data_IF_100887439520
#
_entry.id   IF_100887439520
#
_cell.length_a   1.000
_cell.length_b   1.000
_cell.length_c   1.000
_cell.angle_alpha   90.00
_cell.angle_beta   90.00
_cell.angle_gamma   90.00
#
_symmetry.space_group_name_H-M   'P 1'
#
loop_
_entity.id
_entity.type
_entity.pdbx_description
1 polymer ?
#
# COMPACT_ATOMS: atom_id res chain seq x y z
N UNK A 1 21.36 22.02 48.53
CA UNK A 1 20.07 22.45 47.91
C UNK A 1 20.81 23.66 47.37
N UNK A 2 20.52 23.79 46.09
CA UNK A 2 19.10 23.11 45.50
C UNK A 2 19.82 23.37 43.21
N UNK A 3 20.52 22.00 43.22
CA UNK A 3 21.03 22.04 41.98
C UNK A 3 19.85 20.67 41.66
N UNK A 4 19.18 20.36 41.56
CA UNK A 4 18.12 19.14 40.91
C UNK A 4 17.17 19.12 40.46
N UNK A 5 16.19 20.29 40.00
CA UNK A 5 14.94 20.75 39.93
C UNK A 5 14.95 20.94 37.78
N UNK A 6 15.80 20.95 37.22
CA UNK A 6 15.94 20.85 35.83
C UNK A 6 15.73 19.30 34.88
N UNK A 7 16.11 18.41 35.59
CA UNK A 7 15.67 16.66 35.18
C UNK A 7 14.11 16.42 34.32
N UNK A 8 13.66 16.80 36.15
CA UNK A 8 12.50 16.19 36.03
C UNK A 8 11.40 16.49 35.18
N UNK A 9 11.76 18.34 34.54
CA UNK A 9 10.49 18.51 33.83
C UNK A 9 10.43 18.37 32.13
N UNK A 10 11.78 17.89 31.61
CA UNK A 10 12.52 17.23 30.21
C UNK A 10 11.77 16.09 30.04
N UNK A 11 11.98 15.08 31.10
CA UNK A 11 11.00 13.78 31.18
C UNK A 11 10.04 13.92 31.01
N UNK A 12 9.41 14.78 31.49
CA UNK A 12 7.78 15.00 31.44
C UNK A 12 7.39 15.39 30.25
N UNK A 13 7.91 16.70 29.45
CA UNK A 13 7.42 16.48 27.99
C UNK A 13 7.44 15.22 26.92
N UNK A 14 8.39 14.17 27.25
CA UNK A 14 8.74 13.81 25.91
C UNK A 14 7.79 12.26 26.09
N UNK A 15 7.30 12.30 27.74
CA UNK A 15 6.50 11.08 28.00
C UNK A 15 4.94 11.22 27.87
N UNK A 16 4.83 12.35 27.69
CA UNK A 16 3.14 12.95 27.79
C UNK A 16 2.48 12.81 26.55
N UNK A 17 3.53 12.57 25.52
CA UNK A 17 2.73 12.41 23.77
C UNK A 17 2.41 11.29 23.69
N UNK A 18 2.96 10.05 24.05
CA UNK A 18 2.90 8.53 24.11
C UNK A 18 2.03 8.23 24.72
N UNK A 19 1.35 8.80 25.92
CA UNK A 19 0.28 8.13 26.37
C UNK A 19 -0.67 9.28 27.04
N UNK A 20 -1.51 9.84 26.48
CA UNK A 20 -2.67 10.20 26.72
C UNK A 20 -3.29 9.84 27.15
N UNK A 21 -3.95 10.18 28.24
CA UNK A 21 -5.71 9.31 28.69
C UNK A 21 -6.20 8.70 26.95
N UNK A 22 -6.45 7.67 27.73
CA UNK A 22 -7.54 6.52 26.40
C UNK A 22 -8.80 7.38 26.78
N UNK A 23 -9.77 7.89 25.65
CA UNK A 23 -10.51 8.37 25.21
C UNK A 23 -11.79 7.11 25.42
N UNK A 24 -12.29 6.96 26.23
CA UNK A 24 -12.91 6.27 26.70
C UNK A 24 -14.20 5.94 24.92
N UNK A 25 -14.90 4.49 24.65
CA UNK A 25 -15.55 4.02 23.39
C UNK A 25 -16.43 5.12 23.21
N UNK A 26 -16.88 5.58 24.28
CA UNK A 26 -18.21 6.68 24.69
C UNK A 26 -17.86 7.73 24.13
N UNK A 27 -17.10 8.27 23.68
CA UNK A 27 -16.26 9.68 23.26
C UNK A 27 -16.75 9.59 21.05
N UNK A 28 -16.93 8.31 21.01
CA UNK A 28 -17.41 7.85 19.34
C UNK A 28 -18.21 7.21 19.12
N UNK A 29 -19.38 7.28 18.69
CA UNK A 29 -20.79 6.58 18.86
C UNK A 29 -20.46 5.81 17.31
N UNK A 30 -20.72 4.57 17.17
CA UNK A 30 -20.64 3.79 16.21
C UNK A 30 -20.81 4.51 14.73
N UNK A 31 -22.00 5.21 14.50
CA UNK A 31 -22.26 5.63 13.61
C UNK A 31 -20.99 6.56 12.65
N UNK A 32 -20.10 7.02 13.56
CA UNK A 32 -18.80 8.14 13.10
C UNK A 32 -17.92 7.12 12.44
N UNK A 33 -17.35 5.83 13.64
CA UNK A 33 -16.47 5.19 12.96
C UNK A 33 -17.28 4.19 11.35
N UNK A 34 -18.56 4.16 11.17
CA UNK A 34 -18.74 4.01 10.39
C UNK A 34 -18.96 5.09 9.03
N UNK A 35 -19.03 6.06 9.31
CA UNK A 35 -19.09 7.15 8.29
C UNK A 35 -17.79 7.20 7.99
N UNK A 36 -16.66 7.63 9.00
CA UNK A 36 -15.34 7.23 8.43
C UNK A 36 -14.80 6.10 7.69
N UNK A 37 -14.90 5.01 7.78
CA UNK A 37 -14.88 3.57 7.75
C UNK A 37 -15.81 3.70 5.76
N UNK A 38 -17.40 4.20 5.94
CA UNK A 38 -17.39 4.15 4.50
C UNK A 38 -16.97 5.53 3.58
N UNK A 39 -16.77 6.50 4.20
CA UNK A 39 -16.02 7.61 3.10
C UNK A 39 -14.18 6.75 3.03
N UNK A 40 -13.61 5.89 3.63
CA UNK A 40 -12.43 5.45 3.84
C UNK A 40 -12.48 4.63 2.63
N UNK A 41 -13.44 3.56 2.43
CA UNK A 41 -13.72 2.90 1.26
C UNK A 41 -14.10 3.60 -0.04
N UNK A 42 -14.72 4.13 -0.07
CA UNK A 42 -15.05 5.25 -1.16
C UNK A 42 -13.90 6.12 -2.07
N UNK A 43 -13.39 6.37 -1.25
CA UNK A 43 -11.77 7.51 -1.61
C UNK A 43 -11.43 6.23 -1.95
N UNK A 44 -10.91 5.47 -1.27
CA UNK A 44 -9.69 4.22 -1.71
C UNK A 44 -10.25 3.43 -3.34
N UNK A 45 -11.68 2.96 -3.48
CA UNK A 45 -12.47 2.49 -4.29
C UNK A 45 -12.38 3.48 -5.84
N UNK A 46 -12.64 4.72 -5.49
CA UNK A 46 -13.23 5.43 -6.63
C UNK A 46 -11.59 5.61 -6.90
N UNK A 47 -10.88 6.03 -6.14
CA UNK A 47 -9.64 6.53 -6.46
C UNK A 47 -9.18 5.52 -7.20
N UNK A 48 -8.87 3.97 -6.80
CA UNK A 48 -8.41 3.07 -7.70
C UNK A 48 -8.99 2.71 -8.48
N UNK A 49 -10.31 3.04 -8.67
CA UNK A 49 -10.99 2.26 -10.12
C UNK A 49 -10.70 3.73 -11.27
N UNK A 50 -10.52 4.87 -10.88
CA UNK A 50 -10.34 6.40 -11.60
C UNK A 50 -8.78 6.20 -12.48
N UNK A 51 -7.57 5.33 -11.80
CA UNK A 51 -6.58 5.35 -12.10
C UNK A 51 -6.32 3.79 -12.93
N UNK A 52 -7.12 3.14 -12.25
CA UNK A 52 -7.09 1.51 -12.49
C UNK A 52 -7.33 1.54 -14.13
N UNK A 53 -8.40 2.29 -14.26
CA UNK A 53 -9.24 2.37 -15.50
C UNK A 53 -8.76 3.13 -16.54
N UNK A 54 -8.11 4.31 -16.19
CA UNK A 54 -6.87 4.56 -17.35
C UNK A 54 -6.14 3.89 -17.98
N UNK A 55 -5.50 3.27 -17.14
CA UNK A 55 -4.59 2.30 -17.75
C UNK A 55 -5.39 1.08 -18.34
N UNK A 56 -6.17 0.60 -18.05
CA UNK A 56 -7.14 -0.64 -18.45
C UNK A 56 -7.68 -0.41 -19.60
N UNK A 57 -8.16 0.76 -19.87
CA UNK A 57 -8.48 1.04 -21.25
C UNK A 57 -7.24 1.34 -22.39
N UNK A 58 -6.28 1.61 -21.70
CA UNK A 58 -5.29 1.67 -22.76
C UNK A 58 -5.02 0.27 -23.24
N UNK A 59 -4.57 -0.53 -22.42
CA UNK A 59 -4.70 -2.23 -21.95
C UNK A 59 -5.25 -3.02 -23.15
N UNK A 60 -7.31 -2.42 -23.40
CA UNK A 60 -7.97 -3.30 -23.45
C UNK A 60 -8.23 -2.85 -25.28
N UNK A 61 -7.99 -1.98 -25.47
CA UNK A 61 -8.08 -0.53 -26.94
C UNK A 61 -6.91 -0.26 -27.37
N UNK A 62 -5.53 -1.07 -27.02
CA UNK A 62 -4.57 -0.09 -27.57
C UNK A 62 -4.33 0.83 -28.33
N UNK A 63 -4.96 1.97 -27.21
CA UNK A 63 -4.75 3.24 -28.20
C UNK A 63 -4.73 4.05 -26.62
N UNK A 64 -4.10 5.22 -27.18
CA UNK A 64 -3.45 5.68 -28.20
C UNK A 64 -1.89 5.16 -28.25
N UNK A 65 -1.96 4.69 -29.54
CA UNK A 65 -0.39 4.04 -29.90
C UNK A 65 0.62 4.57 -29.54
N UNK A 66 1.29 6.01 -29.35
CA UNK A 66 2.16 6.68 -28.96
C UNK A 66 2.27 6.30 -27.79
N UNK A 67 1.34 5.78 -26.79
CA UNK A 67 1.79 5.18 -25.39
C UNK A 67 2.52 4.15 -25.38
N UNK A 68 2.89 3.40 -25.73
CA UNK A 68 3.25 1.82 -26.36
C UNK A 68 4.61 2.09 -26.59
N UNK A 69 5.51 3.09 -26.90
CA UNK A 69 7.02 3.63 -26.56
C UNK A 69 7.06 3.18 -25.36
N UNK A 70 6.06 3.46 -24.10
CA UNK A 70 6.41 2.97 -22.63
C UNK A 70 5.98 1.87 -22.30
N UNK A 71 6.04 0.72 -23.09
CA UNK A 71 5.62 -0.34 -22.63
C UNK A 71 6.88 -1.06 -22.42
N UNK A 72 6.90 -2.06 -21.21
CA UNK A 72 8.36 -2.40 -20.23
C UNK A 72 8.19 -3.27 -21.08
N UNK A 73 7.20 -4.60 -21.72
CA UNK A 73 7.11 -6.09 -21.78
C UNK A 73 7.27 -6.41 -23.34
N UNK A 74 8.04 -6.86 -24.25
CA UNK A 74 8.19 -7.00 -25.35
C UNK A 74 7.05 -7.66 -26.17
N UNK A 75 6.73 -8.78 -25.37
CA UNK A 75 5.75 -10.12 -25.64
C UNK A 75 5.15 -10.11 -24.98
N UNK A 76 4.50 -9.22 -23.39
CA UNK A 76 2.84 -9.06 -23.59
C UNK A 76 1.70 -9.46 -24.69
N UNK A 77 1.05 -9.65 -24.09
CA UNK A 77 -0.02 -10.29 -24.67
C UNK A 77 -0.74 -9.37 -25.17
N UNK A 78 -1.46 -8.46 -26.22
CA UNK A 78 -1.79 -7.71 -26.59
C UNK A 78 -2.37 -7.10 -27.63
N UNK A 79 -3.61 -6.30 -27.68
CA UNK A 79 -4.32 -5.81 -26.24
C UNK A 79 -5.05 -7.51 -25.52
N UNK A 80 -5.56 -6.76 -24.20
CA UNK A 80 -5.66 -7.49 -23.06
C UNK A 80 -7.10 -8.66 -23.59
N UNK A 81 -7.17 -9.34 -23.24
CA UNK A 81 -8.79 -10.24 -23.97
C UNK A 81 -9.42 -9.10 -22.06
N UNK A 82 -11.11 -9.22 -22.81
CA UNK A 82 -11.91 -8.46 -22.07
C UNK A 82 -12.46 -9.14 -20.66
N UNK A 83 -12.42 -10.67 -21.23
CA UNK A 83 -12.58 -11.99 -20.34
C UNK A 83 -11.90 -11.87 -18.97
N UNK A 84 -10.50 -11.69 -19.41
CA UNK A 84 -9.39 -11.84 -17.95
C UNK A 84 -9.82 -10.63 -17.47
N UNK A 85 -9.91 -9.57 -17.68
CA UNK A 85 -10.39 -7.90 -17.09
C UNK A 85 -11.27 -8.37 -16.41
N UNK A 86 -12.33 -8.95 -16.66
CA UNK A 86 -13.48 -9.22 -15.90
C UNK A 86 -13.13 -10.28 -14.76
N UNK A 87 -12.07 -11.53 -15.10
CA UNK A 87 -12.09 -12.43 -14.40
C UNK A 87 -10.85 -11.45 -13.19
N UNK A 88 -10.00 -10.39 -13.47
CA UNK A 88 -9.30 -9.86 -12.44
C UNK A 88 -10.40 -8.70 -11.72
N UNK A 89 -11.37 -8.22 -12.24
CA UNK A 89 -12.07 -7.08 -11.32
C UNK A 89 -13.24 -7.59 -10.91
N UNK A 90 -13.75 -9.23 -10.86
CA UNK A 90 -13.78 -9.82 -9.76
C UNK A 90 -13.61 -10.43 -8.40
N UNK A 91 -12.11 -10.69 -8.89
CA UNK A 91 -11.54 -10.95 -7.90
C UNK A 91 -11.03 -9.94 -7.05
N UNK A 92 -10.62 -8.48 -7.57
CA UNK A 92 -10.50 -7.46 -7.25
C UNK A 92 -11.62 -6.98 -6.41
N UNK A 93 -12.88 -7.50 -7.05
CA UNK A 93 -13.97 -6.39 -5.58
C UNK A 93 -14.29 -7.40 -4.39
N UNK A 94 -13.69 -8.83 -5.04
CA UNK A 94 -14.24 -9.31 -3.51
C UNK A 94 -13.08 -8.65 -2.41
N UNK A 95 -11.54 -8.89 -3.13
CA UNK A 95 -10.94 -8.44 -1.93
C UNK A 95 -10.75 -6.64 -1.64
N UNK A 96 -11.40 -5.89 -2.43
CA UNK A 96 -12.38 -3.95 -1.57
C UNK A 96 -13.08 -4.94 -1.13
N UNK A 97 -14.09 -5.34 -0.85
CA UNK A 97 -15.08 -5.84 0.37
C UNK A 97 -14.65 -6.43 1.33
N UNK A 98 -13.19 -7.08 1.75
CA UNK A 98 -12.52 -7.33 2.55
C UNK A 98 -12.22 -6.25 3.42
N UNK A 99 -12.02 -5.29 2.66
CA UNK A 99 -11.33 -4.10 3.31
C UNK A 99 -12.34 -3.34 4.36
N UNK A 100 -13.68 -3.35 4.39
CA UNK A 100 -14.71 -3.15 5.04
C UNK A 100 -14.41 -3.54 6.30
N UNK A 101 -14.81 -4.60 6.83
CA UNK A 101 -14.49 -5.87 7.96
C UNK A 101 -13.24 -5.16 8.28
N UNK A 102 -12.20 -5.34 7.58
CA UNK A 102 -10.85 -4.91 8.08
C UNK A 102 -10.61 -3.96 8.35
N UNK A 103 -11.08 -2.43 8.09
CA UNK A 103 -11.24 -1.35 8.18
C UNK A 103 -12.07 -0.87 9.44
N UNK A 104 -13.22 -1.48 9.90
CA UNK A 104 -13.96 -1.69 10.66
C UNK A 104 -12.92 -1.93 12.16
N UNK A 105 -12.20 -2.82 12.04
CA UNK A 105 -11.12 -3.15 13.29
C UNK A 105 -10.22 -2.37 13.61
N UNK A 106 -9.97 -1.88 12.05
CA UNK A 106 -8.51 -0.93 12.05
C UNK A 106 -8.86 0.83 12.96
N UNK A 107 -10.29 0.84 12.84
CA UNK A 107 -10.46 2.06 13.48
C UNK A 107 -11.15 2.07 14.67
N UNK A 108 -11.56 0.90 15.21
CA UNK A 108 -11.74 0.83 16.62
C UNK A 108 -10.28 0.42 17.22
N UNK A 109 -9.30 -0.06 16.95
CA UNK A 109 -7.78 0.02 16.74
C UNK A 109 -7.56 1.52 17.31
N UNK A 110 -7.68 2.32 16.21
CA UNK A 110 -7.58 3.84 16.08
C UNK A 110 -8.07 4.38 17.40
N UNK A 111 -9.31 4.47 17.77
CA UNK A 111 -10.20 4.91 18.68
C UNK A 111 -9.84 4.47 20.24
N UNK A 112 -9.63 3.68 20.52
CA UNK A 112 -8.70 2.74 21.45
C UNK A 112 -6.96 3.08 22.05
N UNK A 113 -6.46 3.17 20.68
CA UNK A 113 -4.93 3.81 20.91
C UNK A 113 -5.20 5.32 21.04
N UNK A 114 -6.45 5.99 21.04
CA UNK A 114 -6.33 7.40 21.02
C UNK A 114 -6.16 8.41 20.05
N UNK A 115 -6.46 8.24 18.93
CA UNK A 115 -6.36 9.40 17.78
C UNK A 115 -7.13 10.38 17.66
N UNK A 116 -6.83 11.80 16.65
CA UNK A 116 -7.37 12.84 16.24
C UNK A 116 -7.90 12.62 15.36
N UNK A 117 -9.46 12.37 15.24
CA UNK A 117 -10.34 11.89 13.89
C UNK A 117 -11.12 13.13 13.61
N UNK A 118 -10.86 14.26 13.44
CA UNK A 118 -11.13 15.18 12.43
C UNK A 118 -11.20 16.72 13.27
N UNK A 119 -10.92 16.63 14.61
CA UNK A 119 -10.99 18.19 15.22
C UNK A 119 -9.78 19.06 14.61
N UNK A 120 -8.47 18.58 14.66
CA UNK A 120 -6.94 19.34 14.40
C UNK A 120 -6.38 18.31 13.19
N UNK A 121 -6.01 19.62 12.12
CA UNK A 121 -5.22 18.88 11.13
C UNK A 121 -4.17 18.81 11.85
N UNK A 122 -3.21 17.99 11.54
CA UNK A 122 -1.94 17.75 12.21
C UNK A 122 -1.16 19.18 11.35
N UNK A 123 -0.10 19.69 12.44
CA UNK A 123 1.27 20.46 11.39
C UNK A 123 1.67 20.21 10.24
N UNK A 124 2.36 20.77 9.11
CA UNK A 124 2.46 20.72 7.94
C UNK A 124 3.95 19.34 8.57
N UNK A 125 4.49 19.85 9.51
CA UNK A 125 5.77 18.99 9.64
C UNK A 125 5.22 17.94 10.12
N UNK A 126 4.83 17.32 11.05
CA UNK A 126 4.16 16.12 11.66
C UNK A 126 3.41 15.19 10.28
N UNK A 127 3.01 16.14 9.40
CA UNK A 127 2.23 15.60 7.79
C UNK A 127 3.19 14.91 7.54
N UNK A 128 4.88 15.66 7.16
CA UNK A 128 5.80 14.97 6.03
C UNK A 128 6.52 14.18 6.92
N UNK A 129 5.99 13.98 8.31
CA UNK A 129 7.32 13.75 9.23
C UNK A 129 6.63 12.15 8.95
N UNK A 130 4.90 11.87 9.37
CA UNK A 130 4.42 11.25 8.84
C UNK A 130 4.30 9.94 7.53
N UNK A 131 3.95 10.51 6.49
CA UNK A 131 4.21 10.59 5.60
C UNK A 131 5.80 9.36 5.20
N UNK A 132 7.08 9.96 5.05
CA UNK A 132 8.44 9.64 5.54
C UNK A 132 7.97 8.26 6.26
N UNK A 133 7.52 8.21 7.41
CA UNK A 133 7.60 7.43 8.30
C UNK A 133 6.62 5.90 7.71
N UNK A 134 5.20 6.39 7.60
CA UNK A 134 4.46 5.33 6.86
C UNK A 134 5.45 4.63 5.75
N UNK A 135 5.87 5.07 4.84
CA UNK A 135 7.07 4.87 3.63
C UNK A 135 8.08 3.79 4.05
N UNK A 136 8.44 4.43 5.01
CA UNK A 136 9.41 3.40 5.49
C UNK A 136 9.01 2.04 6.44
N UNK A 137 8.28 2.13 6.64
CA UNK A 137 7.55 0.99 7.94
C UNK A 137 6.95 0.25 6.65
N UNK A 138 6.10 0.49 5.85
CA UNK A 138 5.56 -0.08 4.44
C UNK A 138 6.41 -1.17 3.60
N UNK A 139 7.73 -0.14 3.20
CA UNK A 139 8.98 -1.04 2.91
C UNK A 139 9.50 -2.13 3.43
N UNK A 140 9.64 -2.08 4.83
CA UNK A 140 10.10 -3.04 5.46
C UNK A 140 8.80 -4.30 5.81
N UNK A 141 7.66 -3.68 6.18
CA UNK A 141 6.88 -4.69 6.25
C UNK A 141 6.22 -5.58 4.98
N UNK A 142 6.37 -4.56 4.16
CA UNK A 142 5.97 -5.09 2.36
C UNK A 142 7.32 -6.28 2.01
N UNK A 143 8.23 -6.08 2.37
CA UNK A 143 9.64 -6.66 1.51
C UNK A 143 9.61 -7.85 2.64
N UNK A 144 9.14 -8.26 4.42
CA UNK A 144 8.89 -9.19 4.37
C UNK A 144 7.56 -10.11 4.45
N UNK A 145 6.67 -9.37 4.24
CA UNK A 145 5.52 -10.16 4.36
C UNK A 145 5.51 -10.44 2.89
N UNK A 146 6.07 -10.25 1.90
CA UNK A 146 5.90 -10.84 0.23
C UNK A 146 6.44 -11.53 0.44
N UNK A 147 8.03 -11.58 0.72
CA UNK A 147 8.81 -12.60 0.98
C UNK A 147 8.68 -13.75 1.32
N UNK A 148 7.42 -13.75 2.37
CA UNK A 148 7.32 -15.23 3.32
C UNK A 148 6.05 -15.66 2.02
N UNK A 149 5.31 -14.93 1.53
CA UNK A 149 4.54 -15.04 0.72
C UNK A 149 5.42 -16.04 -0.66
N UNK A 150 6.71 -16.05 -0.99
CA UNK A 150 7.08 -17.17 -2.17
C UNK A 150 7.65 -17.89 -1.37
N UNK A 151 7.76 -18.21 0.14
CA UNK A 151 8.17 -19.61 0.61
C UNK A 151 7.14 -20.81 -0.22
N UNK A 152 7.94 -21.43 -0.26
CA UNK A 152 7.15 -22.88 -1.07
C UNK A 152 5.73 -23.47 -0.95
N UNK A 153 6.11 -23.36 0.36
CA UNK A 153 4.57 -24.03 1.08
C UNK A 153 3.05 -23.03 0.70
N UNK A 154 3.70 -21.49 0.93
CA UNK A 154 2.96 -20.30 1.27
C UNK A 154 2.16 -19.97 -0.44
N UNK A 155 3.43 -20.37 -1.71
CA UNK A 155 3.40 -19.69 -2.89
C UNK A 155 2.87 -20.55 -3.30
N UNK A 156 2.30 -21.62 -3.37
CA UNK A 156 1.74 -22.32 -4.57
C UNK A 156 0.11 -22.60 -4.44
N UNK A 157 -0.19 -22.07 -3.25
CA UNK A 157 -1.94 -22.09 -2.67
C UNK A 157 -2.62 -20.71 -2.60
N UNK A 158 -1.41 -19.89 -1.90
CA UNK A 158 -2.06 -18.01 -1.57
C UNK A 158 -0.99 -17.16 -2.66
N UNK A 159 0.00 -16.95 -3.22
CA UNK A 159 0.91 -16.11 -3.64
C UNK A 159 0.59 -16.15 -5.49
N UNK A 160 0.99 -17.31 -5.82
CA UNK A 160 0.29 -17.83 -7.44
C UNK A 160 -0.31 -17.34 -8.25
N UNK A 161 -1.88 -16.79 -7.46
CA UNK A 161 -2.99 -16.16 -7.92
C UNK A 161 -2.25 -14.57 -8.47
N UNK A 162 -1.75 -14.05 -7.84
CA UNK A 162 -0.98 -12.61 -7.75
C UNK A 162 -0.23 -12.97 -9.07
N UNK A 163 1.28 -14.16 -9.15
CA UNK A 163 2.00 -13.94 -10.59
C UNK A 163 0.86 -14.82 -11.64
N UNK A 164 -0.24 -14.63 -11.65
CA UNK A 164 -0.74 -15.48 -12.90
C UNK A 164 -0.18 -14.56 -14.24
N UNK A 165 -0.28 -13.13 -14.06
CA UNK A 165 0.31 -12.10 -14.75
C UNK A 165 1.49 -12.31 -15.05
N UNK A 166 2.30 -12.36 -15.46
CA UNK A 166 3.79 -12.34 -15.66
C UNK A 166 3.60 -11.02 -16.10
N UNK A 167 3.02 -10.43 -17.00
CA UNK A 167 3.08 -9.42 -17.58
C UNK A 167 1.41 -8.07 -17.17
N UNK A 168 1.61 -7.93 -15.50
CA UNK A 168 0.56 -7.00 -15.25
C UNK A 168 0.13 -5.90 -16.05
N UNK A 169 -1.36 -6.16 -15.30
CA UNK A 169 -2.08 -4.36 -15.88
C UNK A 169 -2.06 -4.07 -14.63
N UNK A 170 -2.60 -2.55 -14.73
CA UNK A 170 -2.83 -1.84 -13.41
C UNK A 170 -3.84 -2.25 -12.42
N UNK A 171 -4.66 -2.90 -12.83
CA UNK A 171 -5.93 -3.25 -11.53
C UNK A 171 -5.57 -4.78 -11.31
N UNK A 172 -4.34 -5.69 -11.59
CA UNK A 172 -3.96 -6.80 -11.23
C UNK A 172 -3.32 -6.23 -9.92
N UNK A 173 -2.86 -5.31 -9.65
CA UNK A 173 -2.08 -4.71 -8.37
C UNK A 173 -2.90 -5.33 -6.88
N UNK A 174 -3.67 -5.70 -6.73
CA UNK A 174 -4.65 -6.33 -5.63
C UNK A 174 -5.26 -7.49 -6.48
N UNK A 175 -5.54 -8.04 -7.49
CA UNK A 175 -5.48 -9.22 -7.89
C UNK A 175 -4.91 -10.33 -6.89
N UNK A 176 -5.41 -10.59 -6.31
CA UNK A 176 -4.60 -11.59 -5.31
C UNK A 176 -5.42 -12.80 -4.35
N UNK A 177 -4.83 -14.06 -3.69
CA UNK A 177 -6.15 -14.40 -2.65
C UNK A 177 -5.67 -13.36 -1.73
N UNK A 178 -7.45 -13.65 -1.00
CA UNK A 178 -7.92 -13.04 0.28
C UNK A 178 -7.23 -12.65 1.25
N UNK A 179 -6.71 -13.83 1.76
CA UNK A 179 -5.36 -13.75 2.78
C UNK A 179 -4.41 -12.89 2.18
N UNK A 180 -3.69 -12.89 1.12
CA UNK A 180 -2.25 -12.13 0.81
C UNK A 180 -3.43 -10.79 0.80
N UNK A 181 -4.41 -10.35 0.07
CA UNK A 181 -4.62 -9.16 0.56
C UNK A 181 -4.50 -8.86 2.13
N UNK A 182 -5.25 -9.22 2.56
CA UNK A 182 -5.21 -9.10 4.03
C UNK A 182 -3.52 -9.01 4.57
N UNK A 183 -2.80 -9.81 4.16
CA UNK A 183 -1.65 -9.96 4.70
C UNK A 183 -0.73 -8.46 4.34
N UNK A 184 -0.19 -8.83 2.99
CA UNK A 184 0.67 -7.85 2.20
C UNK A 184 -0.08 -6.64 1.86
N UNK A 185 -0.94 -6.35 1.73
CA UNK A 185 -1.88 -4.70 1.39
C UNK A 185 -2.21 -4.30 2.67
N UNK A 186 -2.77 -4.93 3.48
CA UNK A 186 -3.75 -4.33 4.46
C UNK A 186 -2.90 -3.72 5.62
N UNK A 187 -2.22 -5.06 6.35
CA UNK A 187 -1.50 -5.55 7.60
C UNK A 187 0.01 -4.86 6.88
N UNK A 188 -0.10 -4.80 6.03
CA UNK A 188 1.49 -3.66 6.00
C UNK A 188 1.40 -2.48 6.05
N UNK A 189 0.50 -1.81 5.94
CA UNK A 189 0.20 -0.26 5.95
C UNK A 189 -0.32 -0.25 7.37
N UNK A 190 -1.08 -1.11 8.33
CA UNK A 190 -1.86 -0.36 9.41
C UNK A 190 -1.19 -0.55 10.70
N UNK A 191 0.07 -1.42 11.18
CA UNK A 191 0.45 -1.00 11.79
C UNK A 191 1.50 0.84 12.22
N UNK A 192 1.97 1.42 11.06
CA UNK A 192 2.26 2.48 10.89
C UNK A 192 1.53 3.78 11.64
N UNK A 193 0.33 3.42 11.36
CA UNK A 193 -0.84 3.97 11.34
C UNK A 193 -1.34 4.38 13.65
N UNK A 194 -1.22 3.22 13.88
CA UNK A 194 -1.39 2.90 15.14
C UNK A 194 -0.32 2.99 15.82
N UNK A 195 0.69 3.11 15.46
CA UNK A 195 2.13 3.37 16.25
C UNK A 195 2.41 5.24 16.52
N UNK A 196 1.79 5.54 15.35
CA UNK A 196 1.66 6.93 15.42
C UNK A 196 0.24 7.84 15.83
N UNK A 197 -0.85 7.07 16.07
CA UNK A 197 -2.18 7.45 16.07
C UNK A 197 -2.57 8.68 15.10
N UNK A 198 -2.13 8.43 13.93
CA UNK A 198 -2.50 9.54 12.90
C UNK A 198 -4.07 9.94 12.54
N UNK A 199 -3.37 10.85 12.07
CA UNK A 199 -5.07 11.47 12.22
C UNK A 199 -5.72 10.74 10.69
N UNK A 200 -6.73 11.23 10.84
CA UNK A 200 -7.88 11.07 9.67
C UNK A 200 -7.03 11.01 8.13
N UNK A 201 -7.58 12.19 7.85
CA UNK A 201 -6.79 12.93 6.93
C UNK A 201 -5.56 12.58 6.16
N UNK A 202 -4.19 11.71 7.18
CA UNK A 202 -3.21 11.02 6.96
C UNK A 202 -3.50 10.05 6.57
N UNK A 203 -4.50 8.94 6.96
CA UNK A 203 -4.93 7.87 6.56
C UNK A 203 -5.39 7.93 4.89
N UNK A 204 -5.98 9.05 4.60
CA UNK A 204 -6.86 9.29 3.32
C UNK A 204 -5.49 9.95 2.11
N UNK A 205 -4.79 10.46 2.18
CA UNK A 205 -3.87 11.29 1.55
C UNK A 205 -2.64 9.98 1.18
N UNK A 206 -2.37 9.20 2.11
CA UNK A 206 -1.65 7.94 2.11
C UNK A 206 -1.85 7.20 1.38
N UNK A 207 -3.18 6.88 1.80
CA UNK A 207 -3.65 5.55 1.18
C UNK A 207 -3.80 5.50 -0.65
N UNK A 208 -4.25 6.89 -0.99
CA UNK A 208 -4.16 7.53 -2.64
C UNK A 208 -2.94 7.50 -2.88
N UNK A 209 -1.27 7.65 -2.35
CA UNK A 209 -0.49 8.08 -2.66
C UNK A 209 0.15 6.17 -3.05
N UNK A 210 -0.19 5.27 -1.97
CA UNK A 210 0.40 4.06 -1.97
C UNK A 210 -0.66 3.47 -3.35
N UNK A 211 -1.86 4.11 -3.42
CA UNK A 211 -2.84 3.06 -4.36
C UNK A 211 -2.11 3.65 -5.84
N UNK A 212 -1.95 5.08 -5.96
CA UNK A 212 -1.19 5.14 -7.08
C UNK A 212 0.23 4.33 -7.62
N UNK A 213 0.95 4.32 -6.40
CA UNK A 213 2.25 3.77 -6.60
C UNK A 213 2.21 2.47 -7.02
N UNK A 214 1.25 1.23 -6.26
CA UNK A 214 1.10 0.50 -6.42
C UNK A 214 0.74 -0.28 -7.80
N UNK A 215 -0.71 0.86 -8.60
CA UNK A 215 -1.14 0.71 -9.67
C UNK A 215 -0.43 1.04 -10.86
N UNK A 216 0.97 1.79 -10.53
CA UNK A 216 1.33 2.30 -11.59
C UNK A 216 2.52 1.22 -11.24
N UNK A 217 3.20 0.49 -9.92
CA UNK A 217 4.31 -0.89 -10.11
C UNK A 217 3.64 -1.96 -10.85
N UNK A 218 2.47 -1.93 -11.82
CA UNK A 218 1.72 -2.94 -12.40
C UNK A 218 1.52 -2.66 -13.40
N UNK A 219 1.38 -1.43 -14.05
CA UNK A 219 1.07 -0.99 -15.49
C UNK A 219 1.38 -1.42 -16.15
N UNK A 220 2.47 -1.85 -16.53
CA UNK A 220 3.11 -2.48 -17.60
C UNK A 220 3.85 -1.42 -18.32
N UNK A 221 3.57 0.09 -18.15
CA UNK A 221 4.14 1.68 -18.72
C UNK A 221 5.46 2.04 -17.88
N UNK A 222 6.69 2.19 -18.13
CA UNK A 222 7.32 2.82 -17.84
C UNK A 222 7.03 4.92 -18.01
N UNK A 223 5.93 5.70 -17.33
CA UNK A 223 5.68 6.91 -18.21
C UNK A 223 6.77 7.69 -17.17
N UNK A 224 6.70 8.68 -18.00
CA UNK A 224 8.11 9.70 -17.27
C UNK A 224 7.20 10.40 -16.28
N UNK A 225 7.87 11.38 -14.85
CA UNK A 225 7.55 12.05 -14.31
C UNK A 225 6.83 10.56 -13.06
N UNK A 226 6.46 9.44 -13.38
CA UNK A 226 6.47 8.65 -12.01
C UNK A 226 7.95 7.54 -12.01
N UNK A 227 7.24 7.05 -10.52
CA UNK A 227 8.92 5.86 -10.68
C UNK A 227 8.36 4.98 -11.39
N UNK A 228 10.06 4.19 -12.11
CA UNK A 228 9.99 3.69 -12.56
C UNK A 228 9.07 1.92 -12.15
N UNK A 229 8.14 1.57 -12.98
CA UNK A 229 7.67 0.12 -12.47
C UNK A 229 8.74 -1.17 -12.94
N UNK A 230 9.75 -1.28 -13.60
CA UNK A 230 10.63 -2.09 -14.18
C UNK A 230 10.76 -3.08 -12.75
N UNK A 231 11.31 -2.74 -12.13
CA UNK A 231 11.48 -3.12 -10.32
C UNK A 231 10.44 -4.24 -10.14
N UNK A 232 9.30 -4.21 -9.81
CA UNK A 232 7.99 -4.74 -9.49
C UNK A 232 8.18 -5.62 -10.76
N UNK A 233 7.84 -5.21 -12.01
CA UNK A 233 7.73 -6.19 -13.58
C UNK A 233 9.15 -6.93 -13.61
N UNK A 234 10.03 -6.74 -13.18
CA UNK A 234 10.88 -8.01 -13.04
C UNK A 234 10.59 -8.87 -12.29
N UNK A 235 9.84 -8.78 -10.76
CA UNK A 235 9.54 -9.46 -9.81
C UNK A 235 8.47 -10.88 -10.31
N UNK A 236 7.45 -10.22 -11.37
CA UNK A 236 6.77 -10.65 -11.73
C UNK A 236 7.33 -11.61 -13.04
N UNK A 237 8.22 -11.33 -13.76
CA UNK A 237 8.91 -12.22 -14.54
C UNK A 237 9.75 -13.20 -14.16
N UNK A 238 10.91 -13.16 -12.97
CA UNK A 238 11.38 -14.08 -11.92
C UNK A 238 11.03 -14.81 -10.77
N UNK A 239 9.93 -13.83 -9.67
CA UNK A 239 9.60 -14.23 -8.91
C UNK A 239 10.50 -14.62 -7.75
N UNK A 240 11.83 -15.13 -7.29
CA UNK A 240 12.59 -15.23 -6.60
C UNK A 240 13.46 -13.96 -6.23
N UNK A 241 13.20 -12.67 -6.92
CA UNK A 241 13.88 -11.77 -6.53
C UNK A 241 13.28 -10.31 -6.37
N UNK A 242 13.83 -9.16 -5.98
CA UNK A 242 12.81 -7.55 -5.75
C UNK A 242 11.53 -8.06 -4.94
N UNK A 243 11.25 -8.40 -3.53
CA UNK A 243 10.49 -8.02 -2.85
C UNK A 243 9.90 -7.17 -2.09
N UNK A 244 10.66 -5.62 -2.35
CA UNK A 244 10.22 -4.68 -1.47
C UNK A 244 9.59 -3.58 -2.62
N UNK A 245 9.37 -2.75 -2.12
CA UNK A 245 8.67 -1.34 -3.00
C UNK A 245 9.71 -0.59 -3.45
N UNK A 246 10.06 -0.24 -2.88
CA UNK A 246 11.41 0.36 -3.10
C UNK A 246 13.01 -0.05 -3.17
N UNK A 247 12.59 -1.25 -2.85
CA UNK A 247 14.00 -1.57 -2.98
C UNK A 247 15.23 -1.73 -2.34
N UNK A 248 15.02 -1.09 -1.48
CA UNK A 248 16.10 -0.53 -0.36
C UNK A 248 16.37 -1.72 0.95
N UNK A 249 14.94 -2.72 0.80
CA UNK A 249 15.21 -4.15 2.02
C UNK A 249 15.79 -4.85 1.09
N UNK A 250 15.46 -4.77 -0.45
CA UNK A 250 16.28 -6.09 -1.20
C UNK A 250 17.79 -5.36 -1.34
N UNK A 251 18.13 -4.15 -1.74
CA UNK A 251 19.33 -4.07 -1.44
C UNK A 251 20.34 -4.73 -0.22
N UNK A 252 19.89 -4.32 0.70
CA UNK A 252 19.96 -4.96 2.11
C UNK A 252 21.01 -6.55 2.17
N UNK A 253 19.57 -7.05 1.80
CA UNK A 253 19.61 -8.32 1.65
C UNK A 253 20.16 -9.56 0.45
N UNK A 254 21.00 -8.52 -0.49
CA UNK A 254 21.54 -8.96 -1.71
C UNK A 254 20.11 -9.78 -3.12
N UNK A 255 18.70 -9.40 -2.48
CA UNK A 255 17.98 -10.10 -3.39
C UNK A 255 17.59 -9.43 -4.40
N UNK A 256 17.98 -8.47 -5.32
CA UNK A 256 18.22 -6.97 -6.02
C UNK A 256 18.97 -7.55 -7.22
N UNK A 257 20.37 -8.44 -7.26
CA UNK A 257 21.24 -8.48 -7.67
C UNK A 257 21.48 -8.57 -9.01
N UNK A 258 20.50 -9.60 -9.18
CA UNK A 258 20.23 -10.14 -11.05
C UNK A 258 19.52 -8.64 -11.90
N UNK A 259 18.56 -7.97 -11.30
CA UNK A 259 17.58 -6.63 -11.49
C UNK A 259 18.67 -5.58 -11.77
N UNK A 260 19.74 -5.40 -10.64
CA UNK A 260 21.17 -4.43 -11.07
C UNK A 260 22.15 -4.27 -11.88
N UNK A 261 22.36 -6.06 -12.02
CA UNK A 261 23.39 -6.92 -13.11
C UNK A 261 22.29 -6.26 -14.71
N UNK A 262 21.14 -6.56 -14.76
CA UNK A 262 20.57 -6.61 -16.05
C UNK A 262 20.79 -4.40 -16.06
N UNK A 263 20.22 -4.13 -15.04
CA UNK A 263 20.36 -2.63 -15.38
C UNK A 263 22.21 -1.94 -16.15
N UNK A 264 22.31 -2.33 -15.91
CA UNK A 264 24.16 -2.20 -16.46
C UNK A 264 24.32 -2.36 -17.82
N UNK A 265 24.13 -3.48 -18.08
CA UNK A 265 24.23 -3.81 -19.76
C UNK A 265 23.13 -3.24 -20.61
#
# INVERSE_FOLDING_TARGET
>A
MTILISQNQARGIVHSHLLKPLRSSSDFPAWFVCIIQLCSYIVTTLFFWTIGLCYTFIDLTGKPKFLFKYKIQDNAPYPVSFSQVLNVTKQVIINQLIFIPCGVVFHYIMVWRGYDSGKTLPSFQRFVFELIFHSVMNEIIFYYTHRIMHHPSIYKSIHKLHHEWTTPIAISAIYCHPLEHVLSNIVTVIPSFIILGSHVSVWWFWFCIALLFTLNSHCGYNFPFMPSPEYHDYHHMKTNQNFGLLGFVDWLHGTNLSYRKRKKC
#
